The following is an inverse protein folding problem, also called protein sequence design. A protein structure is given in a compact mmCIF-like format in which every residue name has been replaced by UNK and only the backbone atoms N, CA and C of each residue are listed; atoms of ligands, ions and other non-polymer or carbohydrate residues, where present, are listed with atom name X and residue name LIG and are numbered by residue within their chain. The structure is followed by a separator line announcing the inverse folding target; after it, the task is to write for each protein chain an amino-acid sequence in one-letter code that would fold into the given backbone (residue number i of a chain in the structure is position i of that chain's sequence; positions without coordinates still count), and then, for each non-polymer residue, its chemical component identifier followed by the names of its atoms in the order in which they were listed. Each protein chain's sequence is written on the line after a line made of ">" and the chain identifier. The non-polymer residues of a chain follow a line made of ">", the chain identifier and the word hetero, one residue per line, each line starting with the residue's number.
data_IF_086351070329
#
_entry.id   IF_086351070329
#
_cell.length_a   1.000
_cell.length_b   1.000
_cell.length_c   1.000
_cell.angle_alpha   90.00
_cell.angle_beta   90.00
_cell.angle_gamma   90.00
#
_symmetry.space_group_name_H-M   'P 1'
#
loop_
_entity.id
_entity.type
_entity.pdbx_description
1 polymer ?
#
# COMPACT_ATOMS: atom_id res chain seq x y z
N UNK A 1 19.74 -15.23 7.98
CA UNK A 1 19.03 -16.33 7.17
C UNK A 1 17.61 -15.36 7.09
N UNK A 2 16.65 -15.17 6.18
CA UNK A 2 15.20 -14.70 6.16
C UNK A 2 14.61 -15.02 7.27
N UNK A 3 13.93 -14.53 7.88
CA UNK A 3 12.79 -14.68 9.10
C UNK A 3 11.42 -13.91 8.37
N UNK A 4 10.29 -14.80 8.40
CA UNK A 4 8.97 -14.19 8.06
C UNK A 4 7.97 -14.55 8.87
N UNK A 5 7.30 -13.39 9.76
CA UNK A 5 6.33 -13.36 10.71
C UNK A 5 5.30 -12.74 10.52
N UNK A 6 4.00 -13.02 10.88
CA UNK A 6 2.63 -12.93 10.93
C UNK A 6 1.47 -12.37 12.45
N UNK A 7 0.92 -11.50 12.00
CA UNK A 7 0.71 -10.78 13.08
C UNK A 7 -0.87 -10.69 12.75
N UNK A 8 -2.14 -11.16 13.31
CA UNK A 8 -3.61 -11.02 12.54
C UNK A 8 -4.25 -9.99 13.64
N UNK A 9 -4.92 -9.41 12.89
CA UNK A 9 -5.74 -8.01 13.60
C UNK A 9 -7.02 -7.99 12.87
N UNK A 10 -7.85 -8.69 13.51
CA UNK A 10 -9.17 -9.22 12.57
C UNK A 10 -8.83 -9.76 10.64
N UNK A 11 -9.18 -8.87 9.68
CA UNK A 11 -8.97 -9.49 8.42
C UNK A 11 -7.88 -8.67 7.77
N UNK A 12 -6.95 -8.25 8.87
CA UNK A 12 -5.68 -7.50 8.55
C UNK A 12 -4.62 -8.23 8.96
N UNK A 13 -3.61 -8.33 8.25
CA UNK A 13 -2.27 -8.83 8.89
C UNK A 13 -1.23 -8.11 8.56
N UNK A 14 -0.40 -8.10 9.41
CA UNK A 14 1.09 -7.01 9.50
C UNK A 14 1.85 -8.81 9.27
N UNK A 15 2.94 -8.39 7.97
CA UNK A 15 3.96 -9.34 7.87
C UNK A 15 5.15 -8.47 8.00
N UNK A 16 6.46 -9.22 8.93
CA UNK A 16 7.35 -8.90 9.17
C UNK A 16 8.49 -9.88 8.49
N UNK A 17 9.43 -8.96 7.88
CA UNK A 17 10.30 -9.77 6.60
C UNK A 17 11.74 -9.50 7.57
N UNK A 18 12.47 -10.02 7.75
CA UNK A 18 13.57 -9.81 8.70
C UNK A 18 15.14 -10.65 8.33
N UNK A 19 16.38 -10.23 7.71
CA UNK A 19 17.49 -10.94 7.78
C UNK A 19 17.97 -9.72 8.98
N UNK A 20 19.98 -9.88 8.77
CA UNK A 20 20.88 -9.77 9.47
C UNK A 20 21.01 -8.27 9.32
N UNK A 21 20.52 -7.55 8.53
CA UNK A 21 20.73 -6.28 7.65
C UNK A 21 19.22 -5.27 7.24
N UNK A 22 17.92 -6.11 7.44
CA UNK A 22 17.30 -5.26 7.25
C UNK A 22 15.59 -5.74 8.07
N UNK A 23 14.71 -4.93 8.76
CA UNK A 23 13.53 -5.60 9.02
C UNK A 23 12.20 -4.57 8.28
N UNK A 24 11.68 -5.34 7.78
CA UNK A 24 10.35 -4.68 6.92
C UNK A 24 9.36 -4.94 7.63
N UNK A 25 8.68 -4.23 8.20
CA UNK A 25 6.69 -4.18 8.46
C UNK A 25 6.26 -3.93 7.69
N UNK A 26 5.15 -4.55 7.04
CA UNK A 26 4.07 -4.33 6.07
C UNK A 26 2.58 -5.04 6.13
N UNK A 27 1.64 -4.49 5.49
CA UNK A 27 0.54 -5.02 6.06
C UNK A 27 -0.61 -5.19 5.09
N UNK A 28 -1.51 -6.27 4.56
CA UNK A 28 -2.89 -6.13 3.83
C UNK A 28 -2.94 -4.90 3.74
N UNK A 29 -3.48 -4.27 4.39
CA UNK A 29 -4.31 -3.15 4.46
C UNK A 29 -3.37 -1.95 3.79
N UNK A 30 -3.86 -1.74 2.57
CA UNK A 30 -3.25 -0.67 1.64
C UNK A 30 -2.15 -0.90 1.00
N UNK A 31 -1.18 -1.89 1.48
CA UNK A 31 0.36 -2.42 1.00
C UNK A 31 0.84 -1.88 1.72
N UNK A 32 0.76 -1.21 2.76
CA UNK A 32 1.50 -0.20 3.90
C UNK A 32 2.76 -0.26 3.70
N UNK A 33 3.52 0.14 4.17
CA UNK A 33 4.86 0.10 4.69
C UNK A 33 5.04 0.25 6.00
N UNK A 34 4.53 -0.18 7.14
CA UNK A 34 4.50 0.35 8.53
C UNK A 34 5.92 0.48 8.92
N UNK A 35 6.96 -0.68 9.06
CA UNK A 35 8.80 0.32 9.45
C UNK A 35 9.52 -0.07 8.43
N UNK A 36 10.72 0.46 8.63
CA UNK A 36 11.74 -0.13 7.82
C UNK A 36 13.23 -0.05 8.82
N UNK A 37 13.53 -1.14 9.50
CA UNK A 37 14.65 -0.71 9.95
C UNK A 37 16.24 -1.25 9.14
N UNK A 38 16.80 -0.51 8.93
CA UNK A 38 18.16 -0.48 8.65
C UNK A 38 19.08 -0.15 9.50
N UNK A 39 20.69 -0.85 9.32
CA UNK A 39 21.85 -0.12 9.98
C UNK A 39 22.26 1.22 9.68
N UNK A 40 22.72 1.80 10.55
CA UNK A 40 23.86 2.98 10.19
C UNK A 40 24.82 2.38 10.35
N UNK A 41 25.79 3.50 9.91
CA UNK A 41 27.08 3.60 10.11
C UNK A 41 28.12 2.99 11.40
N UNK A 42 27.48 3.16 12.24
CA UNK A 42 27.48 2.39 13.48
C UNK A 42 27.13 1.08 14.05
N UNK A 43 26.28 0.47 13.12
CA UNK A 43 25.74 -1.23 12.61
C UNK A 43 24.82 -0.86 14.16
N UNK A 44 23.90 0.40 14.03
CA UNK A 44 22.92 0.24 15.06
C UNK A 44 21.50 0.47 14.50
N UNK A 45 20.91 -0.73 14.54
CA UNK A 45 19.54 -0.25 13.92
C UNK A 45 18.48 0.68 14.16
N UNK A 46 17.96 0.97 12.94
CA UNK A 46 16.59 2.59 12.97
C UNK A 46 15.99 2.51 11.88
N UNK A 47 14.49 2.82 12.47
CA UNK A 47 13.43 3.14 11.86
C UNK A 47 14.30 4.30 10.70
N UNK A 48 14.03 4.04 9.50
CA UNK A 48 13.96 5.27 8.48
C UNK A 48 12.82 5.33 7.69
N UNK A 49 11.55 4.99 7.93
CA UNK A 49 10.45 5.78 7.50
C UNK A 49 9.44 5.84 8.36
N UNK A 50 8.44 6.93 7.86
CA UNK A 50 7.53 7.20 8.79
C UNK A 50 6.28 6.57 8.67
N UNK A 51 6.03 5.99 10.21
CA UNK A 51 4.73 5.21 10.37
C UNK A 51 3.89 5.30 11.58
N UNK A 52 3.10 4.49 11.99
CA UNK A 52 2.15 4.85 12.73
C UNK A 52 2.18 3.46 13.57
N UNK A 53 1.84 3.74 15.01
CA UNK A 53 2.17 2.72 16.31
C UNK A 53 1.25 1.42 15.94
N UNK A 54 -0.57 2.12 15.40
CA UNK A 54 -1.17 1.13 15.74
C UNK A 54 -1.91 0.94 14.51
N UNK A 55 -2.66 -0.08 13.98
CA UNK A 55 -3.06 -0.55 12.58
C UNK A 55 -4.72 0.38 12.47
N UNK A 56 -4.97 0.86 14.08
CA UNK A 56 -6.01 1.39 13.80
C UNK A 56 -5.94 3.24 13.00
N UNK A 57 -4.75 3.38 13.44
CA UNK A 57 -4.23 4.96 12.91
C UNK A 57 -3.84 4.51 11.36
N UNK A 58 -3.71 3.22 10.78
CA UNK A 58 -3.78 3.12 9.31
C UNK A 58 -4.84 3.21 8.59
N UNK A 59 -5.70 3.15 9.26
CA UNK A 59 -7.12 2.92 9.02
C UNK A 59 -8.23 4.18 8.54
N UNK A 60 -7.53 4.94 9.51
CA UNK A 60 -7.99 6.50 9.90
C UNK A 60 -6.97 7.51 9.53
N UNK A 61 -6.26 7.62 9.34
CA UNK A 61 -5.27 8.21 8.48
C UNK A 61 -5.79 8.95 6.97
N UNK A 62 -5.63 10.18 6.67
CA UNK A 62 -5.89 11.14 5.37
C UNK A 62 -4.52 11.37 5.02
N UNK A 63 -3.42 10.95 5.15
CA UNK A 63 -1.98 11.20 4.46
C UNK A 63 -1.29 10.19 3.94
N UNK A 64 -1.98 9.12 3.23
CA UNK A 64 -1.10 8.12 2.57
C UNK A 64 0.28 7.92 3.38
N UNK A 65 0.36 8.26 4.55
CA UNK A 65 1.53 7.24 4.86
C UNK A 65 2.16 5.91 4.70
N UNK A 66 3.06 5.29 4.45
CA UNK A 66 2.99 4.03 3.62
C UNK A 66 2.55 3.67 2.49
N UNK A 67 1.23 4.40 2.34
CA UNK A 67 0.57 3.40 1.20
C UNK A 67 0.80 3.06 -0.01
N UNK A 68 0.01 2.42 -0.79
CA UNK A 68 0.10 2.04 -2.21
C UNK A 68 -1.02 3.02 -2.90
N UNK A 69 -0.75 3.35 -3.61
CA UNK A 69 -1.65 4.72 -4.06
C UNK A 69 -2.21 4.53 -5.82
N UNK A 70 -3.39 4.56 -5.91
CA UNK A 70 -4.26 4.27 -6.94
C UNK A 70 -5.60 4.23 -6.42
N UNK A 71 -6.48 4.22 -8.06
CA UNK A 71 -5.94 3.51 -9.19
C UNK A 71 -4.68 5.19 -9.85
N UNK A 72 -4.68 5.86 -9.70
CA UNK A 72 -4.48 7.17 -10.13
C UNK A 72 -3.78 7.81 -9.64
N UNK A 73 -2.51 7.82 -9.24
CA UNK A 73 -2.19 8.74 -8.23
C UNK A 73 -1.94 10.24 -8.36
N UNK A 74 -1.61 11.17 -7.18
CA UNK A 74 -2.12 12.79 -7.52
C UNK A 74 -3.55 12.64 -7.86
N UNK A 75 -3.39 14.26 -8.35
CA UNK A 75 -5.21 15.11 -8.61
C UNK A 75 -5.42 14.50 -10.25
N UNK A 76 -6.96 14.34 -10.42
CA UNK A 76 -7.66 14.30 -11.83
C UNK A 76 -8.35 15.53 -11.39
N UNK A 77 -8.00 16.52 -12.13
CA UNK A 77 -8.93 17.70 -12.32
C UNK A 77 -10.36 17.67 -12.82
N UNK A 78 -10.85 18.38 -11.87
CA UNK A 78 -13.10 18.30 -11.72
C UNK A 78 -13.00 16.74 -11.54
N UNK A 79 -12.26 15.85 -11.11
CA UNK A 79 -12.79 14.48 -11.03
C UNK A 79 -13.46 13.91 -12.25
N UNK A 80 -13.07 14.46 -13.51
CA UNK A 80 -13.52 13.71 -14.81
C UNK A 80 -12.17 13.51 -15.24
N UNK A 81 -12.15 12.62 -16.65
CA UNK A 81 -11.15 12.48 -17.59
C UNK A 81 -12.05 11.45 -18.75
N UNK A 82 -11.48 11.62 -20.09
CA UNK A 82 -12.02 11.53 -21.25
C UNK A 82 -11.22 9.74 -22.10
N UNK A 83 -11.53 9.15 -22.29
CA UNK A 83 -10.94 7.68 -22.69
C UNK A 83 -12.03 7.41 -24.00
N UNK A 84 -11.12 7.21 -24.66
CA UNK A 84 -12.12 6.37 -26.67
C UNK A 84 -13.46 7.29 -26.56
N UNK A 85 -13.45 8.40 -26.64
CA UNK A 85 -14.76 9.33 -26.73
C UNK A 85 -15.64 9.64 -25.78
N UNK A 86 -15.22 8.87 -24.74
CA UNK A 86 -16.42 8.92 -23.29
C UNK A 86 -15.70 9.36 -22.16
N UNK A 87 -16.44 9.87 -21.49
CA UNK A 87 -16.33 10.71 -20.27
C UNK A 87 -16.55 9.83 -19.31
N UNK A 88 -15.20 9.77 -18.37
CA UNK A 88 -15.57 9.39 -17.09
C UNK A 88 -15.98 10.35 -15.92
N UNK A 89 -16.68 10.12 -15.04
CA UNK A 89 -16.93 10.73 -13.56
C UNK A 89 -16.00 9.72 -12.18
N UNK A 90 -15.35 10.80 -12.00
CA UNK A 90 -14.47 9.98 -10.44
C UNK A 90 -15.13 10.66 -9.61
N UNK A 91 -15.10 9.98 -8.29
CA UNK A 91 -15.24 10.47 -6.57
C UNK A 91 -14.49 11.91 -6.75
N UNK A 92 -15.09 12.99 -5.95
CA UNK A 92 -14.61 14.20 -5.32
C UNK A 92 -14.27 13.97 -3.85
N UNK A 93 -13.10 14.06 -3.90
CA UNK A 93 -12.16 13.91 -2.58
C UNK A 93 -11.23 14.99 -1.89
N UNK A 94 -10.71 15.81 -2.85
CA UNK A 94 -10.42 16.84 -3.00
C UNK A 94 -10.33 17.94 -3.87
N UNK A 95 -11.58 19.10 -2.39
CA UNK A 95 -12.76 19.73 -3.52
C UNK A 95 -13.12 19.46 -4.74
N UNK A 96 -12.92 19.75 -5.97
CA UNK A 96 -13.74 19.68 -6.97
C UNK A 96 -13.08 18.52 -7.46
N UNK A 97 -11.84 18.32 -6.97
CA UNK A 97 -10.62 17.05 -8.07
C UNK A 97 -10.84 15.86 -6.96
N UNK A 98 -10.45 14.95 -7.95
CA UNK A 98 -10.18 13.61 -7.72
C UNK A 98 -8.40 13.68 -7.29
N UNK A 99 -8.23 12.86 -6.06
CA UNK A 99 -7.12 12.53 -5.12
C UNK A 99 -6.88 11.13 -4.96
N UNK A 100 -5.47 10.62 -5.40
CA UNK A 100 -5.12 9.27 -4.79
C UNK A 100 -5.80 7.93 -4.81
N UNK A 101 -7.06 7.96 -5.81
CA UNK A 101 -7.69 7.02 -6.56
C UNK A 101 -8.61 7.00 -5.58
N UNK A 102 -9.38 8.24 -5.28
CA UNK A 102 -10.56 8.05 -4.73
C UNK A 102 -10.62 8.22 -3.04
N UNK A 103 -11.90 8.24 -2.67
CA UNK A 103 -12.78 8.15 -1.64
C UNK A 103 -12.17 6.60 -0.58
N UNK A 104 -12.30 5.45 -1.07
CA UNK A 104 -11.90 4.57 -1.02
C UNK A 104 -10.92 4.03 -2.43
N UNK A 105 -9.84 4.70 -2.40
CA UNK A 105 -8.76 4.14 -3.06
C UNK A 105 -8.00 2.69 -2.68
N UNK A 106 -6.40 2.27 -2.93
CA UNK A 106 -6.05 1.78 -2.68
C UNK A 106 -5.39 1.25 -1.48
N UNK A 107 -5.35 2.57 -0.80
CA UNK A 107 -4.59 2.97 0.92
C UNK A 107 -5.75 2.32 1.61
N UNK A 108 -7.32 1.91 1.30
CA UNK A 108 -8.28 1.73 2.07
C UNK A 108 -8.37 0.18 1.61
N UNK A 109 -8.09 -0.44 0.78
CA UNK A 109 -8.25 -1.65 0.19
C UNK A 109 -7.33 -2.77 1.07
N UNK A 110 -8.57 -3.82 1.74
CA UNK A 110 -7.60 -4.94 1.86
C UNK A 110 -7.18 -6.51 0.82
N UNK A 111 -5.60 -6.68 0.96
CA UNK A 111 -5.58 -7.40 0.05
C UNK A 111 -5.40 -8.49 0.32
N UNK A 112 -5.29 -9.33 -0.75
CA UNK A 112 -5.15 -11.00 -0.45
C UNK A 112 -3.53 -10.85 -0.25
N UNK A 113 -3.17 -12.14 -0.18
CA UNK A 113 -1.44 -12.34 -0.07
C UNK A 113 -0.83 -13.30 0.33
N UNK A 114 0.22 -13.96 -0.64
CA UNK A 114 0.97 -14.83 -0.51
C UNK A 114 2.33 -15.18 0.02
N UNK A 115 2.79 -15.71 1.32
CA UNK A 115 4.34 -15.55 1.57
C UNK A 115 4.81 -16.57 0.47
N UNK A 116 6.22 -15.55 0.19
CA UNK A 116 6.97 -16.29 -0.70
C UNK A 116 8.64 -16.54 0.33
N UNK A 117 9.52 -17.25 -0.42
CA UNK A 117 10.31 -17.35 -0.04
C UNK A 117 11.45 -16.27 0.50
N UNK A 118 11.30 -15.35 -0.20
CA UNK A 118 12.14 -13.85 0.41
C UNK A 118 11.00 -12.95 0.40
N UNK A 119 10.08 -13.20 0.79
CA UNK A 119 9.09 -11.77 0.53
C UNK A 119 7.18 -12.28 0.88
N UNK A 120 7.07 -11.04 0.81
CA UNK A 120 5.40 -11.09 0.50
C UNK A 120 4.88 -11.02 -0.81
N UNK A 121 3.88 -11.24 -1.21
CA UNK A 121 3.65 -10.52 -2.26
C UNK A 121 1.29 -10.24 -2.01
N UNK A 122 0.92 -9.14 -2.74
CA UNK A 122 -0.39 -8.88 -2.43
C UNK A 122 -1.17 -8.70 -3.87
N UNK A 123 -2.12 -8.95 -3.45
CA UNK A 123 -3.09 -9.15 -5.08
C UNK A 123 -4.46 -8.37 -4.60
N UNK A 124 -4.83 -7.40 -5.54
CA UNK A 124 -6.25 -6.77 -5.45
C UNK A 124 -7.03 -7.11 -7.04
N UNK A 125 -8.04 -7.35 -6.77
CA UNK A 125 -8.84 -7.81 -7.73
C UNK A 125 -9.93 -5.95 -7.94
N UNK A 126 -9.16 -4.49 -8.64
CA UNK A 126 -10.47 -3.62 -8.57
C UNK A 126 -11.16 -4.02 -9.88
N UNK A 127 -12.55 -4.12 -9.69
CA UNK A 127 -13.68 -4.27 -10.73
C UNK A 127 -13.66 -2.84 -11.36
N UNK A 128 -14.61 -2.83 -12.76
CA UNK A 128 -14.69 -1.90 -13.80
C UNK A 128 -15.90 -1.09 -12.53
N UNK A 129 -15.82 0.28 -12.62
CA UNK A 129 -16.57 1.09 -11.93
C UNK A 129 -16.46 1.90 -10.30
N UNK A 130 -15.33 0.55 -9.99
CA UNK A 130 -14.47 0.85 -8.34
C UNK A 130 -14.01 2.87 -9.14
N UNK A 131 -14.77 3.46 -7.93
CA UNK A 131 -14.12 4.82 -7.65
C UNK A 131 -15.00 5.61 -8.97
N UNK A 132 -15.09 5.22 -10.21
CA UNK A 132 -15.92 5.61 -11.24
C UNK A 132 -14.80 5.26 -12.44
N UNK A 133 -13.77 4.21 -12.13
CA UNK A 133 -13.13 3.78 -13.45
C UNK A 133 -13.33 3.08 -13.88
N UNK A 134 -12.98 2.61 -15.22
CA UNK A 134 -13.91 2.16 -16.21
C UNK A 134 -12.35 0.58 -15.86
N UNK A 135 -12.62 -0.99 -16.39
CA UNK A 135 -12.24 -2.04 -16.92
C UNK A 135 -11.82 -2.40 -15.27
N UNK A 136 -11.50 -3.87 -15.56
CA UNK A 136 -10.98 -4.42 -14.37
C UNK A 136 -9.45 -4.49 -14.59
N UNK A 137 -9.10 -3.64 -13.15
CA UNK A 137 -7.61 -4.03 -12.76
C UNK A 137 -7.10 -4.66 -12.23
N UNK A 138 -5.97 -5.65 -12.53
CA UNK A 138 -5.11 -6.83 -11.70
C UNK A 138 -4.16 -5.68 -10.97
N UNK A 139 -3.90 -5.97 -9.76
CA UNK A 139 -2.85 -4.99 -8.77
C UNK A 139 -2.06 -6.14 -8.40
N UNK A 140 -0.73 -6.21 -8.37
CA UNK A 140 0.08 -6.99 -7.74
C UNK A 140 1.10 -5.94 -7.07
N UNK A 141 1.30 -5.88 -6.00
CA UNK A 141 2.03 -5.55 -5.01
C UNK A 141 3.73 -6.58 -4.35
N UNK A 142 4.49 -6.87 -4.31
CA UNK A 142 5.96 -7.20 -3.97
C UNK A 142 6.58 -6.59 -3.12
N UNK A 143 6.85 -7.28 -2.09
CA UNK A 143 7.84 -6.67 -1.33
C UNK A 143 9.25 -8.14 -1.32
N UNK A 144 10.05 -7.63 -1.86
CA UNK A 144 11.14 -8.75 -2.19
C UNK A 144 12.64 -8.28 -0.95
N UNK A 145 12.61 -8.88 0.27
CA UNK A 145 13.79 -8.70 1.13
C UNK A 145 14.51 -9.55 0.14
N UNK A 146 16.32 -9.22 -0.34
CA UNK A 146 17.02 -8.88 -0.51
C UNK A 146 18.46 -8.96 0.72
N UNK A 147 19.69 -9.24 0.04
CA UNK A 147 20.82 -8.90 1.53
C UNK A 147 20.85 -7.50 2.05
N UNK A 148 20.53 -6.53 1.56
CA UNK A 148 20.69 -4.79 1.88
C UNK A 148 19.80 -4.38 1.34
N UNK A 149 18.36 -4.95 0.28
CA UNK A 149 17.65 -4.40 -0.01
C UNK A 149 15.92 -4.63 -0.45
N UNK A 150 15.17 -4.17 -0.43
CA UNK A 150 13.78 -4.30 -0.88
C UNK A 150 13.77 -3.95 -1.87
#
# INVERSE_FOLDING_TARGET
>A
MLQISEQKYGDIYVITLQNDDLILKTTNFGCNIISLYTKDKNNIFGDIVLGFDSIDDYKNQDKYIGAIVGRCANRISNATFSLNDKEYKLAKNNGPNHLHGGINGFDKKIFKYKILDNGVEFFYLSKSGEEGYPGNLKLKVSYILNENSI
#
